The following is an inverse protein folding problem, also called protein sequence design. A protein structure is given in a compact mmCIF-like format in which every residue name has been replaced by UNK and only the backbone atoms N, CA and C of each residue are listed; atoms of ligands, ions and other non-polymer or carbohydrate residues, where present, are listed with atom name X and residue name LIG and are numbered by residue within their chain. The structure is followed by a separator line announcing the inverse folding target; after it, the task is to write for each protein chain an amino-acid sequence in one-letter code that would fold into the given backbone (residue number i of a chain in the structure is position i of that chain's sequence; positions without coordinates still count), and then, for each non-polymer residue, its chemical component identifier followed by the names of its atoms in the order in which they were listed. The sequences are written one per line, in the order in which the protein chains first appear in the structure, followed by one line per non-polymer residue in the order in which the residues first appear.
data_IF_879121348792
#
_entry.id   IF_879121348792
#
_cell.length_a   1.000
_cell.length_b   1.000
_cell.length_c   1.000
_cell.angle_alpha   90.00
_cell.angle_beta   90.00
_cell.angle_gamma   90.00
#
_symmetry.space_group_name_H-M   'P 1'
#
loop_
_entity.id
_entity.type
_entity.pdbx_description
1 polymer ?
#
# COMPACT_ATOMS: atom_id res chain seq x y z
N UNK A 1 -17.35 -11.95 -26.56
CA UNK A 1 -18.00 -11.78 -26.96
C UNK A 1 -19.26 -12.77 -26.01
N UNK A 2 -18.86 -14.07 -25.98
CA UNK A 2 -19.23 -15.46 -25.45
C UNK A 2 -19.79 -14.70 -23.42
N UNK A 3 -18.82 -13.77 -22.90
CA UNK A 3 -19.41 -13.99 -21.71
C UNK A 3 -20.14 -12.95 -21.46
N UNK A 4 -20.20 -11.88 -22.35
CA UNK A 4 -21.33 -10.64 -22.68
C UNK A 4 -22.73 -11.08 -22.44
N UNK A 5 -23.24 -12.28 -22.68
CA UNK A 5 -24.22 -12.97 -23.20
C UNK A 5 -24.73 -13.78 -21.80
N UNK A 6 -24.06 -13.99 -20.69
CA UNK A 6 -24.11 -15.14 -19.66
C UNK A 6 -24.53 -14.21 -18.11
N UNK A 7 -24.15 -13.44 -17.67
CA UNK A 7 -24.43 -11.72 -16.99
C UNK A 7 -24.24 -11.10 -17.08
N UNK A 8 -25.09 -10.04 -17.77
CA UNK A 8 -24.16 -8.71 -18.20
C UNK A 8 -23.65 -7.86 -16.76
N UNK A 9 -24.49 -7.53 -15.54
CA UNK A 9 -24.35 -7.24 -14.39
C UNK A 9 -23.01 -7.54 -13.62
N UNK A 10 -22.45 -9.10 -13.70
CA UNK A 10 -21.23 -9.38 -12.99
C UNK A 10 -20.03 -8.94 -13.32
N UNK A 11 -19.91 -8.94 -14.48
CA UNK A 11 -18.69 -8.03 -15.55
C UNK A 11 -18.66 -6.69 -15.19
N UNK A 12 -19.95 -6.11 -15.31
CA UNK A 12 -19.57 -4.13 -14.71
C UNK A 12 -18.77 -4.45 -13.40
N UNK A 13 -19.69 -4.95 -12.28
CA UNK A 13 -18.70 -4.65 -11.39
C UNK A 13 -16.93 -5.38 -11.16
N UNK A 14 -17.12 -6.31 -11.62
CA UNK A 14 -15.82 -6.62 -11.40
C UNK A 14 -14.69 -6.12 -12.34
N UNK A 15 -15.10 -5.39 -13.43
CA UNK A 15 -14.22 -4.52 -14.20
C UNK A 15 -14.87 -3.03 -13.37
N UNK A 16 -15.10 -2.48 -13.04
CA UNK A 16 -15.37 -1.82 -11.80
C UNK A 16 -14.16 -1.60 -10.69
N UNK A 17 -14.26 -2.81 -10.35
CA UNK A 17 -12.98 -3.07 -8.81
C UNK A 17 -11.94 -2.89 -9.53
N UNK A 18 -11.48 -3.50 -10.83
CA UNK A 18 -10.25 -3.99 -11.14
C UNK A 18 -9.71 -2.37 -11.70
N UNK A 19 -10.57 -1.47 -12.13
CA UNK A 19 -10.66 0.25 -12.15
C UNK A 19 -10.15 1.20 -10.77
N UNK A 20 -10.65 0.45 -9.84
CA UNK A 20 -10.59 0.65 -8.43
C UNK A 20 -12.15 2.02 -8.43
N UNK A 21 -12.87 1.91 -7.33
CA UNK A 21 -13.50 2.93 -7.32
C UNK A 21 -13.92 3.11 -5.41
N UNK A 22 -14.38 4.29 -5.44
CA UNK A 22 -14.83 4.77 -3.58
C UNK A 22 -16.31 4.53 -3.90
N UNK A 23 -16.95 4.60 -4.62
CA UNK A 23 -18.45 4.75 -5.00
C UNK A 23 -19.17 3.30 -3.89
N UNK A 24 -20.09 3.42 -3.22
CA UNK A 24 -20.64 3.28 -2.31
C UNK A 24 -19.90 2.86 -0.84
N UNK A 25 -19.18 3.38 -0.78
CA UNK A 25 -18.29 3.28 1.01
C UNK A 25 -19.20 3.99 2.19
N UNK A 26 -19.83 3.45 2.98
CA UNK A 26 -20.39 3.91 3.79
C UNK A 26 -19.33 4.05 4.84
N UNK A 27 -19.85 4.44 6.27
CA UNK A 27 -19.04 4.93 6.93
C UNK A 27 -18.56 3.52 7.95
N UNK A 28 -19.18 2.57 7.93
CA UNK A 28 -18.88 1.46 8.12
C UNK A 28 -17.81 0.93 7.73
N UNK A 29 -17.42 1.02 6.58
CA UNK A 29 -15.93 0.32 5.99
C UNK A 29 -14.78 1.40 6.49
N UNK A 30 -14.98 2.83 6.64
CA UNK A 30 -14.05 3.52 7.40
C UNK A 30 -13.65 2.91 8.81
N UNK A 31 -14.89 2.49 9.77
CA UNK A 31 -14.21 2.23 11.02
C UNK A 31 -13.31 1.14 10.79
N UNK A 32 -13.79 -0.09 9.96
CA UNK A 32 -12.59 -0.95 9.85
C UNK A 32 -11.08 -0.84 9.19
N UNK A 33 -11.21 0.18 8.39
CA UNK A 33 -9.70 0.33 7.67
C UNK A 33 -8.98 1.65 8.50
N UNK A 34 -9.31 2.49 9.16
CA UNK A 34 -8.57 3.24 9.94
C UNK A 34 -8.01 2.64 11.09
N UNK A 35 -7.84 1.54 12.19
CA UNK A 35 -7.08 1.54 12.85
C UNK A 35 -5.86 0.17 12.33
N UNK A 36 -6.66 -0.16 11.18
CA UNK A 36 -5.43 -1.54 10.77
C UNK A 36 -4.40 0.03 9.51
N UNK A 37 -4.86 0.79 9.25
CA UNK A 37 -3.94 1.83 8.89
C UNK A 37 -3.29 2.67 9.19
N UNK A 38 -4.13 3.00 11.07
CA UNK A 38 -3.04 3.45 11.65
C UNK A 38 -1.90 3.03 12.50
N UNK A 39 -1.96 1.52 12.55
CA UNK A 39 -1.08 0.83 13.13
C UNK A 39 0.03 0.17 11.93
N UNK A 40 -0.18 0.30 10.77
CA UNK A 40 0.70 0.10 9.45
C UNK A 40 1.54 1.00 9.38
N UNK A 41 0.79 2.22 9.31
CA UNK A 41 1.41 3.81 9.28
C UNK A 41 2.50 4.36 10.51
N UNK A 42 2.01 3.91 11.94
CA UNK A 42 2.95 3.56 12.89
C UNK A 42 4.55 3.09 12.90
N UNK A 43 3.90 1.73 12.32
CA UNK A 43 5.34 0.52 12.04
C UNK A 43 5.84 1.30 11.19
N UNK A 44 5.67 1.59 9.76
CA UNK A 44 5.98 2.25 8.83
C UNK A 44 6.99 3.78 9.09
N UNK A 45 6.59 4.62 9.56
CA UNK A 45 7.35 5.34 10.78
C UNK A 45 8.71 5.25 11.17
N UNK A 46 8.01 4.17 12.62
CA UNK A 46 9.43 3.62 13.77
C UNK A 46 10.35 2.84 12.36
N UNK A 47 10.00 2.72 10.75
CA UNK A 47 11.05 2.12 9.80
C UNK A 47 11.86 3.33 9.22
N UNK A 48 11.01 4.69 9.53
CA UNK A 48 12.34 5.68 8.47
C UNK A 48 13.35 5.39 8.88
N UNK A 49 13.59 5.67 10.26
CA UNK A 49 15.53 5.74 10.56
C UNK A 49 16.42 4.32 9.96
N UNK A 50 15.74 3.46 9.94
CA UNK A 50 16.46 2.09 9.48
C UNK A 50 16.61 2.12 8.03
N UNK A 51 15.47 2.39 7.32
CA UNK A 51 15.41 2.64 5.75
C UNK A 51 16.12 3.67 5.15
N UNK A 52 16.71 4.88 5.98
CA UNK A 52 17.83 6.07 6.02
C UNK A 52 19.08 5.31 5.81
N UNK A 53 19.22 4.58 7.09
CA UNK A 53 20.38 4.23 6.91
C UNK A 53 20.76 3.24 6.13
N UNK A 54 19.49 2.45 6.00
CA UNK A 54 19.91 1.61 4.53
C UNK A 54 19.82 2.39 2.95
N UNK A 55 19.44 3.66 3.11
CA UNK A 55 19.70 4.41 1.78
C UNK A 55 21.36 4.57 1.88
N UNK A 56 22.21 5.03 2.63
CA UNK A 56 23.30 5.43 2.98
C UNK A 56 24.44 4.43 2.16
N UNK A 57 24.00 3.18 2.78
CA UNK A 57 24.96 1.67 2.22
C UNK A 57 24.64 0.46 3.28
N UNK A 58 24.81 -1.01 2.21
CA UNK A 58 24.98 -2.19 3.54
C UNK A 58 25.87 -2.06 4.53
N UNK A 59 27.19 -1.28 3.85
CA UNK A 59 28.21 -1.26 5.08
C UNK A 59 27.98 -0.68 6.11
N UNK A 60 27.51 0.70 5.55
CA UNK A 60 27.06 1.80 6.49
C UNK A 60 25.53 1.21 7.65
N UNK A 61 24.71 0.53 7.44
CA UNK A 61 23.43 -0.12 8.07
C UNK A 61 24.25 -1.08 9.14
N UNK A 62 25.04 -2.39 7.78
CA UNK A 62 25.86 -3.14 9.20
C UNK A 62 26.52 -2.79 10.34
N UNK A 63 27.25 -1.41 9.82
CA UNK A 63 28.36 -0.98 11.03
C UNK A 63 27.32 -0.16 12.38
N UNK A 64 25.60 0.50 12.25
CA UNK A 64 24.93 0.46 13.07
C UNK A 64 24.68 -0.46 13.63
N UNK A 65 24.97 -1.73 13.36
CA UNK A 65 24.22 -3.24 14.23
C UNK A 65 22.42 -3.13 13.64
N UNK A 66 22.53 -2.91 12.37
CA UNK A 66 21.07 -3.21 11.75
C UNK A 66 21.85 -4.04 10.78
N UNK A 67 21.15 -5.60 11.01
CA UNK A 67 20.64 -6.41 9.40
C UNK A 67 20.15 -5.49 8.74
N UNK A 68 20.50 -6.00 6.84
CA UNK A 68 20.11 -4.89 6.27
C UNK A 68 18.82 -5.84 5.55
N UNK A 69 19.13 -6.99 5.34
CA UNK A 69 17.78 -7.99 4.80
C UNK A 69 16.89 -7.66 6.11
N UNK A 70 17.17 -7.92 7.02
CA UNK A 70 15.52 -8.20 8.37
C UNK A 70 15.23 -6.29 7.90
N UNK A 71 16.05 -5.41 8.01
CA UNK A 71 15.00 -4.22 7.52
C UNK A 71 14.34 -4.16 6.30
N UNK A 72 14.88 -4.34 5.17
CA UNK A 72 14.56 -4.73 4.09
C UNK A 72 12.93 -5.26 4.01
N UNK A 73 13.11 -6.94 4.57
CA UNK A 73 12.01 -7.20 4.57
C UNK A 73 10.75 -7.14 5.62
N UNK A 74 10.87 -6.19 6.54
CA UNK A 74 10.16 -5.64 7.38
C UNK A 74 9.46 -4.47 6.78
N UNK A 75 10.29 -3.57 6.05
CA UNK A 75 9.87 -2.37 5.13
C UNK A 75 8.87 -3.11 4.06
N UNK A 76 9.20 -4.21 2.61
CA UNK A 76 8.61 -4.74 2.75
C UNK A 76 7.38 -5.12 3.08
N UNK A 77 7.36 -5.75 4.33
CA UNK A 77 6.13 -6.51 4.88
C UNK A 77 4.68 -5.27 5.43
N UNK A 78 5.48 -4.04 5.31
CA UNK A 78 4.59 -2.72 5.87
C UNK A 78 3.88 -2.26 4.76
N UNK A 79 5.00 -2.33 4.14
CA UNK A 79 4.70 -1.39 2.03
C UNK A 79 3.63 -3.07 1.74
N UNK A 80 3.52 -4.15 1.35
CA UNK A 80 2.74 -4.80 1.40
C UNK A 80 1.28 -4.76 2.04
N UNK A 81 1.28 -4.84 3.43
CA UNK A 81 0.36 -4.72 4.18
C UNK A 81 -0.55 -3.30 3.82
N UNK A 82 0.29 -2.50 4.28
CA UNK A 82 -0.30 -0.85 3.64
C UNK A 82 -1.17 -0.91 2.35
N UNK A 83 -0.61 -1.78 1.84
CA UNK A 83 -1.05 -1.45 0.24
C UNK A 83 -2.22 -2.69 -0.14
N UNK A 84 -1.69 -3.62 0.51
CA UNK A 84 -2.94 -4.69 0.53
C UNK A 84 -4.64 -4.29 1.18
N UNK A 85 -4.35 -3.57 2.41
CA UNK A 85 -5.72 -3.13 2.92
C UNK A 85 -6.23 -1.84 1.70
N UNK A 86 -5.62 -0.84 1.54
CA UNK A 86 -6.10 0.05 0.41
C UNK A 86 -7.03 -0.62 -0.79
N UNK A 87 -5.92 -1.34 -1.77
CA UNK A 87 -6.72 -1.99 -2.18
C UNK A 87 -7.80 -2.89 -2.17
N UNK A 88 -7.96 -3.75 -0.76
CA UNK A 88 -8.91 -4.40 -0.34
C UNK A 88 -10.44 -3.29 -0.07
N UNK A 89 -10.29 -2.37 -0.05
CA UNK A 89 -11.21 -1.45 0.19
C UNK A 89 -11.59 -0.43 -0.98
N UNK A 90 -10.77 -0.20 -2.09
CA UNK A 90 -10.94 0.80 -3.30
C UNK A 90 -10.88 -0.19 -4.41
N UNK A 91 -10.12 -0.98 -4.66
CA UNK A 91 -9.58 -2.08 -5.70
C UNK A 91 -8.03 -1.21 -6.38
N UNK A 92 -7.82 -1.47 -7.57
CA UNK A 92 -6.73 -1.44 -8.04
C UNK A 92 -6.51 0.57 -8.74
N UNK A 93 -5.56 0.95 -7.69
CA UNK A 93 -5.32 2.05 -7.95
C UNK A 93 -4.41 2.32 -8.44
N UNK A 94 -3.72 2.51 -9.61
CA UNK A 94 -2.78 2.85 -10.19
C UNK A 94 -2.00 4.48 -9.77
N UNK A 95 -0.69 4.51 -10.19
CA UNK A 95 -0.23 5.71 -10.19
C UNK A 95 0.22 6.67 -8.42
N UNK A 96 -1.01 6.06 -7.95
CA UNK A 96 -0.40 6.98 -6.29
C UNK A 96 0.91 7.07 -5.91
N UNK A 97 1.23 5.54 -6.15
CA UNK A 97 2.24 5.10 -4.97
C UNK A 97 3.94 5.52 -5.79
N UNK A 98 3.78 6.22 -7.17
CA UNK A 98 4.56 7.17 -7.74
C UNK A 98 4.69 8.38 -7.78
N UNK A 99 3.66 9.00 -7.87
CA UNK A 99 3.11 10.45 -8.04
C UNK A 99 3.60 10.86 -6.56
N UNK A 100 2.92 10.11 -5.46
CA UNK A 100 3.49 10.88 -3.55
C UNK A 100 4.72 10.74 -3.43
N UNK A 101 5.84 9.92 -3.75
CA UNK A 101 6.90 10.40 -3.42
C UNK A 101 7.63 11.44 -3.76
N UNK A 102 7.48 11.63 -5.30
CA UNK A 102 7.89 12.92 -6.06
C UNK A 102 7.27 14.21 -5.49
N UNK A 103 6.41 14.30 -5.07
CA UNK A 103 5.54 15.38 -4.84
C UNK A 103 5.91 15.55 -3.16
N UNK A 104 6.47 14.13 -2.62
CA UNK A 104 6.60 14.81 -1.19
C UNK A 104 8.45 15.65 -0.81
N UNK A 105 9.13 15.24 -2.18
CA UNK A 105 10.38 15.65 -2.27
C UNK A 105 10.32 16.82 -2.48
N UNK A 106 9.83 17.38 -3.44
CA UNK A 106 9.55 18.23 -4.59
C UNK A 106 9.07 19.44 -3.70
N UNK A 107 8.65 19.23 -2.80
CA UNK A 107 8.38 20.12 -1.52
C UNK A 107 9.47 20.51 -0.64
#
# INVERSE_FOLDING_TARGET
AVVLLVAPGELGSVVQWLIGSTEGRVWQHWHLLWPWAAVWAAAAWLLSAPLTLLRCGDEQASAAGLDAGRGRAAALVCAVALTAGAVSAVGALGFVGLLVPHLALAV
#
